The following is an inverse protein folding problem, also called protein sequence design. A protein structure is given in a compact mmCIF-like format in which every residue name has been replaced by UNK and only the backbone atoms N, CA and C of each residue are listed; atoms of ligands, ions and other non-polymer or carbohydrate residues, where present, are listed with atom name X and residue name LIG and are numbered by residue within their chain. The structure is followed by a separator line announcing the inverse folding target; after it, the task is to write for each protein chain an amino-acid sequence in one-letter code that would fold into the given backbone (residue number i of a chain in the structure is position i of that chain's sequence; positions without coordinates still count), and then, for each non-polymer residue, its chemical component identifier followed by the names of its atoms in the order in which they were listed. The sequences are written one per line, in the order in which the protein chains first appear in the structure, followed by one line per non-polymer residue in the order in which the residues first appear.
data_IF_588114257137
#
_entry.id   IF_588114257137
#
_cell.length_a   1.000
_cell.length_b   1.000
_cell.length_c   1.000
_cell.angle_alpha   90.00
_cell.angle_beta   90.00
_cell.angle_gamma   90.00
#
_symmetry.space_group_name_H-M   'P 1'
#
loop_
_entity.id
_entity.type
_entity.pdbx_description
1 polymer ?
#
# COMPACT_ATOMS: atom_id res chain seq x y z
N UNK A 1 -30.31 53.85 -83.25
CA UNK A 1 -31.72 53.23 -82.88
C UNK A 1 -31.18 51.27 -82.22
N UNK A 2 -30.93 50.90 -81.82
CA UNK A 2 -31.09 50.41 -80.37
C UNK A 2 -30.32 49.73 -79.60
N UNK A 3 -30.01 50.75 -78.28
CA UNK A 3 -29.13 50.12 -77.23
C UNK A 3 -28.84 48.87 -76.56
N UNK A 4 -27.62 48.89 -76.83
CA UNK A 4 -26.81 48.38 -75.79
C UNK A 4 -26.80 48.17 -74.51
N UNK A 5 -27.26 47.42 -73.48
CA UNK A 5 -27.39 47.37 -72.18
C UNK A 5 -26.48 46.78 -71.22
N UNK A 6 -25.46 47.32 -70.46
CA UNK A 6 -24.52 46.69 -69.96
C UNK A 6 -25.34 46.53 -68.25
N UNK A 7 -25.66 45.59 -67.64
CA UNK A 7 -26.22 45.22 -66.46
C UNK A 7 -24.60 44.58 -65.40
N UNK A 8 -24.19 45.68 -65.01
CA UNK A 8 -22.97 45.00 -63.93
C UNK A 8 -23.49 44.43 -62.41
N UNK A 9 -23.54 42.95 -62.70
CA UNK A 9 -24.10 42.75 -61.50
C UNK A 9 -22.93 42.34 -60.56
N UNK A 10 -23.12 43.31 -59.56
CA UNK A 10 -22.11 43.48 -58.05
C UNK A 10 -22.51 42.18 -57.49
N UNK A 11 -21.79 40.93 -57.54
CA UNK A 11 -21.90 40.06 -56.20
C UNK A 11 -20.97 40.28 -55.49
N UNK A 12 -21.45 41.00 -54.17
CA UNK A 12 -20.66 41.21 -52.97
C UNK A 12 -20.52 39.70 -52.21
N UNK A 13 -19.51 39.23 -52.40
CA UNK A 13 -19.50 37.45 -51.46
C UNK A 13 -19.07 38.15 -49.74
N UNK A 14 -19.79 38.17 -49.08
CA UNK A 14 -19.50 38.23 -47.88
C UNK A 14 -18.91 36.84 -47.45
N UNK A 15 -17.53 36.96 -47.40
CA UNK A 15 -17.13 36.02 -46.87
C UNK A 15 -16.87 35.94 -45.34
N UNK A 16 -18.19 35.50 -44.63
CA UNK A 16 -18.27 35.27 -43.13
C UNK A 16 -16.74 34.01 -42.94
N UNK A 17 -15.95 34.70 -42.36
CA UNK A 17 -14.69 33.85 -41.71
C UNK A 17 -15.65 33.07 -40.26
N UNK A 18 -16.23 31.83 -40.23
CA UNK A 18 -16.25 31.37 -39.25
C UNK A 18 -15.04 31.04 -38.23
N UNK A 19 -14.63 32.26 -37.24
CA UNK A 19 -13.29 31.38 -36.60
C UNK A 19 -14.22 30.30 -35.70
N UNK A 20 -13.80 28.76 -36.41
CA UNK A 20 -14.09 28.26 -35.41
C UNK A 20 -13.11 27.90 -34.48
N UNK A 21 -13.51 28.36 -32.95
CA UNK A 21 -12.95 28.57 -32.08
C UNK A 21 -12.39 27.18 -31.48
N UNK A 22 -11.38 26.92 -31.84
CA UNK A 22 -10.98 25.03 -31.06
C UNK A 22 -10.97 25.26 -29.88
N UNK A 23 -12.65 24.74 -29.58
CA UNK A 23 -12.36 24.15 -28.01
C UNK A 23 -11.32 23.47 -27.69
N UNK A 24 -10.49 24.43 -27.01
CA UNK A 24 -9.13 23.86 -26.15
C UNK A 24 -10.17 23.19 -25.19
N UNK A 25 -10.09 22.36 -25.30
CA UNK A 25 -10.19 21.68 -23.90
C UNK A 25 -9.41 21.69 -22.63
N UNK A 26 -9.75 22.71 -21.42
CA UNK A 26 -8.84 23.50 -20.51
C UNK A 26 -8.82 21.85 -19.70
N UNK A 27 -7.27 21.97 -20.06
CA UNK A 27 -6.25 20.68 -19.37
C UNK A 27 -6.26 21.27 -17.61
N UNK A 28 -7.32 20.97 -16.62
CA UNK A 28 -7.49 21.06 -15.20
C UNK A 28 -7.20 19.87 -14.08
N UNK A 29 -5.97 20.09 -13.71
CA UNK A 29 -5.90 19.06 -12.27
C UNK A 29 -7.07 18.94 -11.50
N UNK A 30 -7.86 18.02 -11.19
CA UNK A 30 -8.75 17.33 -10.76
C UNK A 30 -7.97 16.43 -9.97
N UNK A 31 -9.45 15.56 -8.75
CA UNK A 31 -9.28 14.50 -7.21
C UNK A 31 -8.59 13.52 -8.04
N UNK A 32 -9.14 12.87 -9.80
CA UNK A 32 -8.91 12.04 -9.83
C UNK A 32 -7.53 11.91 -10.71
N UNK A 33 -7.04 13.03 -10.69
CA UNK A 33 -5.58 13.25 -11.36
C UNK A 33 -4.51 12.43 -10.50
N UNK A 34 -3.89 12.13 -11.52
CA UNK A 34 -2.79 10.50 -10.74
C UNK A 34 -1.41 11.60 -10.12
N UNK A 35 -1.13 11.55 -8.74
CA UNK A 35 0.00 12.34 -8.60
C UNK A 35 1.65 12.19 -9.22
N UNK A 36 1.71 11.13 -9.43
CA UNK A 36 2.62 11.03 -10.47
C UNK A 36 3.02 11.83 -11.68
N UNK A 37 2.03 11.72 -12.61
CA UNK A 37 1.95 12.69 -13.34
C UNK A 37 1.85 14.30 -12.90
N UNK A 38 1.22 14.68 -12.13
CA UNK A 38 1.80 16.22 -11.57
C UNK A 38 2.98 15.97 -11.21
N UNK A 39 3.58 15.52 -10.75
CA UNK A 39 4.80 15.27 -9.91
C UNK A 39 5.73 15.66 -11.34
N UNK A 40 5.48 14.67 -11.87
CA UNK A 40 6.69 15.18 -13.16
C UNK A 40 6.39 15.96 -14.43
N UNK A 41 4.82 16.78 -14.33
CA UNK A 41 4.05 17.83 -14.57
C UNK A 41 5.31 19.02 -14.49
N UNK A 42 5.42 19.00 -13.47
CA UNK A 42 5.94 20.29 -12.38
C UNK A 42 7.62 19.64 -12.64
N UNK A 43 8.09 18.97 -12.96
CA UNK A 43 9.97 18.50 -12.88
C UNK A 43 10.34 17.92 -12.17
N UNK A 44 9.85 17.05 -11.56
CA UNK A 44 10.23 15.92 -10.72
C UNK A 44 11.21 14.37 -12.08
N UNK A 45 12.01 14.30 -11.21
CA UNK A 45 12.82 13.34 -12.45
C UNK A 45 11.76 11.97 -12.30
N UNK A 46 12.12 10.95 -13.44
CA UNK A 46 10.87 9.86 -13.43
C UNK A 46 12.10 9.19 -12.46
N UNK A 47 11.68 8.29 -11.65
CA UNK A 47 12.03 7.15 -10.56
C UNK A 47 12.38 6.05 -11.53
N UNK A 48 13.37 5.35 -10.99
CA UNK A 48 14.44 3.71 -11.61
C UNK A 48 12.97 3.12 -12.10
N UNK A 49 11.82 2.72 -11.25
CA UNK A 49 10.54 1.99 -10.93
C UNK A 49 9.46 2.61 -12.37
N UNK A 50 10.19 3.70 -12.99
CA UNK A 50 8.83 4.22 -14.13
C UNK A 50 8.94 3.32 -14.78
N UNK A 51 7.12 3.42 -15.72
CA UNK A 51 7.03 3.04 -16.71
C UNK A 51 6.53 3.95 -17.16
N UNK A 52 6.80 3.87 -18.81
CA UNK A 52 6.24 5.01 -19.28
C UNK A 52 4.61 5.13 -19.86
N UNK A 53 4.24 3.79 -20.16
CA UNK A 53 2.84 4.03 -20.89
C UNK A 53 2.53 2.44 -20.00
N UNK A 54 1.25 2.77 -18.86
CA UNK A 54 0.55 1.88 -18.56
C UNK A 54 0.13 0.64 -19.76
N UNK A 55 -0.03 -0.71 -19.59
CA UNK A 55 -0.61 -2.02 -20.31
C UNK A 55 -1.48 -2.67 -19.83
N UNK A 56 -2.71 -2.05 -19.67
CA UNK A 56 -3.53 -2.94 -19.46
C UNK A 56 -3.78 -4.47 -19.13
N UNK A 57 -3.16 -5.28 -19.86
CA UNK A 57 -2.60 -6.70 -19.61
C UNK A 57 -2.11 -6.97 -18.78
N UNK A 58 -0.93 -5.94 -18.81
CA UNK A 58 0.67 -6.32 -17.82
C UNK A 58 -0.05 -5.96 -16.26
N UNK A 59 -0.94 -4.94 -15.96
CA UNK A 59 -1.79 -4.75 -14.92
C UNK A 59 -2.36 -5.68 -14.42
N UNK A 60 -3.43 -6.11 -15.37
CA UNK A 60 -3.84 -7.58 -14.99
C UNK A 60 -3.21 -8.26 -14.23
N UNK A 61 -2.08 -9.06 -15.26
CA UNK A 61 -0.78 -9.96 -15.15
C UNK A 61 -0.12 -10.11 -13.49
N UNK A 62 -0.03 -8.43 -13.20
CA UNK A 62 0.79 -8.18 -11.94
C UNK A 62 -0.56 -8.30 -10.94
N UNK A 63 -1.20 -7.64 -11.07
CA UNK A 63 -2.96 -7.94 -10.06
C UNK A 63 -2.91 -9.14 -9.70
N UNK A 64 -2.84 -10.40 -11.06
CA UNK A 64 -2.82 -12.22 -10.28
C UNK A 64 -1.61 -12.53 -9.36
N UNK A 65 -1.00 -11.70 -9.92
CA UNK A 65 0.50 -12.15 -9.42
C UNK A 65 0.66 -12.02 -8.09
N UNK A 66 0.06 -10.53 -7.54
CA UNK A 66 -0.12 -9.99 -6.01
C UNK A 66 -0.85 -10.81 -5.33
N UNK A 67 -2.05 -11.07 -6.03
CA UNK A 67 -3.50 -11.64 -5.17
C UNK A 67 -3.21 -12.83 -5.34
N UNK A 68 -2.89 -13.81 -6.60
CA UNK A 68 -2.69 -15.25 -6.41
C UNK A 68 -1.19 -15.60 -6.64
N UNK A 69 -0.02 -14.94 -6.40
CA UNK A 69 1.16 -15.67 -7.05
C UNK A 69 1.75 -16.16 -8.14
N UNK A 70 0.62 -16.09 -9.21
CA UNK A 70 0.82 -16.47 -10.57
C UNK A 70 -0.35 -15.81 -11.37
N UNK A 71 0.41 -16.32 -12.93
CA UNK A 71 -0.74 -15.40 -13.86
C UNK A 71 -1.03 -16.43 -14.79
N UNK A 72 -0.66 -15.58 -16.13
CA UNK A 72 -0.76 -16.59 -17.32
C UNK A 72 0.62 -16.18 -18.07
N UNK A 73 1.17 -16.90 -18.97
CA UNK A 73 2.32 -16.12 -19.77
C UNK A 73 1.79 -16.11 -21.11
N UNK A 74 2.78 -15.66 -22.35
CA UNK A 74 2.42 -14.99 -23.42
C UNK A 74 2.00 -16.01 -24.40
N UNK A 75 1.95 -17.30 -23.82
CA UNK A 75 1.43 -18.84 -24.38
C UNK A 75 0.01 -18.78 -23.63
N UNK A 76 -0.83 -18.09 -22.76
CA UNK A 76 -2.00 -18.23 -22.00
C UNK A 76 -1.90 -19.70 -21.13
N UNK A 77 -0.70 -20.02 -21.15
CA UNK A 77 -0.31 -21.14 -19.75
C UNK A 77 -0.30 -20.52 -18.52
N UNK A 78 -0.82 -20.99 -17.22
CA UNK A 78 -0.65 -20.56 -15.95
C UNK A 78 1.14 -20.75 -15.71
N UNK A 79 1.67 -19.64 -15.24
CA UNK A 79 3.46 -19.54 -14.31
C UNK A 79 2.84 -20.58 -13.56
N UNK A 80 4.02 -21.10 -13.13
CA UNK A 80 4.67 -21.80 -11.69
C UNK A 80 4.64 -20.17 -10.62
N UNK A 81 3.68 -20.90 -9.55
CA UNK A 81 3.40 -19.73 -8.73
C UNK A 81 4.94 -19.29 -8.00
N UNK A 82 4.85 -18.42 -7.58
CA UNK A 82 5.85 -17.39 -7.27
C UNK A 82 6.28 -17.92 -5.66
N UNK A 83 5.65 -18.31 -4.79
CA UNK A 83 5.73 -19.34 -3.42
C UNK A 83 4.55 -20.05 -3.20
N UNK A 84 5.01 -20.97 -2.35
CA UNK A 84 3.87 -22.26 -2.28
C UNK A 84 2.85 -21.59 -0.73
N UNK A 85 3.93 -20.38 -0.34
CA UNK A 85 3.37 -20.38 1.16
C UNK A 85 2.14 -19.05 1.31
N UNK A 86 2.99 -17.99 0.52
CA UNK A 86 2.27 -16.48 0.85
C UNK A 86 2.16 -15.65 -0.62
N UNK A 87 1.38 -15.23 -0.77
CA UNK A 87 1.41 -14.12 -1.71
C UNK A 87 1.06 -12.97 -1.28
N UNK A 88 1.37 -11.91 -1.87
CA UNK A 88 1.53 -10.31 -1.47
C UNK A 88 0.80 -9.63 -0.09
N UNK A 89 -0.52 -10.35 -0.82
CA UNK A 89 -1.79 -10.03 0.04
C UNK A 89 -2.35 -10.40 1.19
N UNK A 90 -1.90 -11.33 1.58
CA UNK A 90 -1.21 -12.10 2.81
C UNK A 90 -0.63 -11.26 3.96
N UNK A 91 0.01 -10.30 3.55
CA UNK A 91 0.83 -9.32 4.83
C UNK A 91 0.41 -7.68 3.91
N UNK A 92 -0.28 -7.61 3.37
CA UNK A 92 0.06 -6.27 2.38
C UNK A 92 -1.31 -5.73 1.96
N UNK A 93 -2.13 -4.87 2.37
CA UNK A 93 -3.10 -3.99 1.82
C UNK A 93 -3.11 -3.50 0.66
N UNK A 94 -4.33 -3.41 -0.68
CA UNK A 94 -4.03 -2.43 -2.06
C UNK A 94 -4.44 -1.20 -1.67
N UNK A 95 -5.39 -0.96 -0.98
CA UNK A 95 -6.46 0.08 -0.61
C UNK A 95 -5.63 1.14 0.02
N UNK A 96 -6.16 2.31 0.28
CA UNK A 96 -5.70 3.23 1.40
C UNK A 96 -5.67 2.64 2.91
N UNK A 97 -5.22 2.49 4.03
CA UNK A 97 -5.38 1.90 5.42
C UNK A 97 -5.27 2.71 6.69
N UNK A 98 -5.00 3.61 5.83
CA UNK A 98 -4.01 4.85 7.06
C UNK A 98 -5.15 6.12 6.53
N UNK A 99 -5.55 6.70 7.87
CA UNK A 99 -6.39 8.44 7.57
C UNK A 99 -5.41 9.66 7.06
N UNK A 100 -3.82 9.15 7.39
CA UNK A 100 -2.90 10.01 7.36
C UNK A 100 -2.01 9.32 6.55
N UNK A 101 -1.94 9.79 5.40
CA UNK A 101 -1.20 9.43 4.21
C UNK A 101 0.54 9.66 4.65
N UNK A 102 0.49 10.74 5.63
CA UNK A 102 1.62 11.23 5.83
C UNK A 102 2.40 10.61 7.13
N UNK A 103 1.54 10.56 8.11
CA UNK A 103 2.11 10.08 9.51
C UNK A 103 0.81 8.68 9.74
N UNK A 104 1.04 7.40 9.18
CA UNK A 104 0.58 6.33 9.27
C UNK A 104 0.89 5.78 11.10
N UNK A 105 -0.16 6.13 11.41
CA UNK A 105 -0.22 6.05 13.09
C UNK A 105 -1.69 4.16 13.26
N UNK A 106 -0.65 3.88 14.59
CA UNK A 106 -1.74 2.40 14.84
C UNK A 106 -3.01 2.38 15.12
N UNK A 107 -3.14 3.71 16.01
CA UNK A 107 -4.50 3.97 16.34
C UNK A 107 -5.96 4.25 15.23
N UNK A 108 -5.34 5.32 14.52
CA UNK A 108 -6.39 5.62 13.81
C UNK A 108 -6.41 4.68 12.64
N UNK A 109 -5.63 3.69 12.49
CA UNK A 109 -5.16 2.69 11.36
C UNK A 109 -6.11 1.73 11.71
N UNK A 110 -6.14 1.45 13.05
CA UNK A 110 -7.04 0.69 13.18
C UNK A 110 -8.80 0.97 12.92
N UNK A 111 -9.23 1.65 13.43
CA UNK A 111 -10.62 2.37 13.71
C UNK A 111 -10.88 2.34 12.08
N UNK A 112 -9.72 2.93 11.44
CA UNK A 112 -10.45 2.93 9.79
C UNK A 112 -10.51 1.80 8.84
N UNK A 113 -9.62 0.33 9.50
CA UNK A 113 -9.72 -1.01 9.17
C UNK A 113 -10.98 -1.37 9.35
N UNK A 114 -11.61 -1.13 10.54
CA UNK A 114 -12.68 -1.73 11.21
C UNK A 114 -13.74 -1.17 10.19
N UNK A 115 -14.17 0.17 9.70
CA UNK A 115 -14.90 0.68 9.61
C UNK A 115 -14.83 0.63 8.55
N UNK A 116 -13.82 0.43 7.21
CA UNK A 116 -13.81 -0.04 5.64
C UNK A 116 -13.67 -1.02 5.47
N UNK A 117 -13.66 -2.37 6.57
CA UNK A 117 -14.03 -3.84 6.57
C UNK A 117 -12.33 -4.38 5.50
N UNK A 118 -11.28 -3.36 6.22
CA UNK A 118 -9.76 -3.83 5.74
C UNK A 118 -9.25 -4.85 6.83
N UNK A 119 -8.43 -5.51 6.56
CA UNK A 119 -7.51 -6.02 6.94
C UNK A 119 -6.50 -5.34 7.96
N UNK A 120 -5.81 -5.58 8.97
CA UNK A 120 -4.78 -5.06 9.58
C UNK A 120 -3.90 -5.65 10.33
N UNK A 121 -2.62 -5.63 8.94
CA UNK A 121 -1.57 -6.25 8.29
C UNK A 121 -0.56 -5.61 8.48
N UNK A 122 0.86 -6.50 8.99
CA UNK A 122 1.69 -6.30 9.28
C UNK A 122 2.54 -5.17 8.12
N UNK A 123 2.71 -5.65 7.26
CA UNK A 123 3.13 -4.83 6.02
C UNK A 123 2.41 -3.45 5.78
N UNK A 124 3.31 -2.60 5.26
CA UNK A 124 2.50 -1.22 4.36
C UNK A 124 1.53 -1.54 3.33
N UNK A 125 0.50 -0.54 3.26
CA UNK A 125 -0.12 -0.98 1.91
C UNK A 125 0.78 -0.82 0.45
N UNK A 126 0.29 -1.35 -0.70
CA UNK A 126 1.00 -0.97 -1.92
C UNK A 126 -0.11 0.13 -2.43
N UNK A 127 -1.05 0.84 -1.50
CA UNK A 127 -1.82 2.13 -2.30
C UNK A 127 -1.00 3.60 -2.11
N UNK A 128 -0.42 3.58 -3.24
CA UNK A 128 0.84 4.95 -3.01
C UNK A 128 2.10 4.62 -3.00
N UNK A 129 2.39 2.89 -3.23
CA UNK A 129 3.83 2.38 -3.42
C UNK A 129 4.65 2.97 -4.10
N UNK A 130 4.26 3.11 -5.69
CA UNK A 130 5.53 3.87 -6.53
C UNK A 130 5.23 5.26 -6.25
N UNK A 131 4.68 5.87 -5.48
CA UNK A 131 5.08 7.48 -4.78
C UNK A 131 6.11 7.77 -4.30
N UNK A 132 6.83 6.10 -3.22
CA UNK A 132 7.74 6.51 -2.52
C UNK A 132 8.92 6.51 -2.99
N UNK A 133 10.33 6.62 -1.83
CA UNK A 133 11.45 7.30 -2.56
C UNK A 133 12.27 5.93 -2.17
N UNK A 134 11.82 5.57 -1.56
CA UNK A 134 12.78 4.21 -0.25
C UNK A 134 11.51 2.99 0.18
N UNK A 135 11.89 2.57 0.33
CA UNK A 135 11.75 0.82 0.84
C UNK A 135 12.54 0.12 2.00
N UNK A 136 12.05 -0.77 2.82
CA UNK A 136 12.74 -1.62 3.90
C UNK A 136 13.23 -0.96 4.34
N UNK A 137 13.06 0.37 5.25
CA UNK A 137 13.73 1.46 5.68
C UNK A 137 13.92 1.20 7.20
N UNK A 138 15.15 1.96 8.14
CA UNK A 138 15.54 1.95 9.73
C UNK A 138 15.51 0.33 9.79
N UNK A 139 14.76 0.15 10.72
CA UNK A 139 15.34 -1.80 11.68
C UNK A 139 14.77 -3.05 10.70
N UNK A 140 14.19 -2.74 9.15
CA UNK A 140 14.13 -3.79 8.64
C UNK A 140 15.93 -3.90 8.20
N UNK A 141 16.77 -3.52 8.69
CA UNK A 141 18.44 -4.44 8.49
C UNK A 141 18.47 -4.90 9.64
N UNK A 142 17.97 -4.64 10.97
CA UNK A 142 17.83 -5.39 11.62
C UNK A 142 17.59 -7.09 11.66
N UNK A 143 16.67 -6.83 10.80
CA UNK A 143 16.19 -8.41 10.45
C UNK A 143 16.58 -9.08 8.83
N UNK A 144 17.12 -8.35 8.18
CA UNK A 144 17.59 -9.03 6.97
C UNK A 144 18.75 -8.73 6.47
N UNK A 145 19.47 -7.88 7.12
CA UNK A 145 20.62 -7.23 7.27
C UNK A 145 21.37 -6.92 5.90
N UNK A 146 22.46 -6.80 5.28
CA UNK A 146 23.22 -6.42 3.90
C UNK A 146 22.03 -6.72 2.88
N UNK A 147 20.80 -7.53 2.65
CA UNK A 147 19.95 -7.61 1.57
C UNK A 147 19.04 -6.66 1.56
N UNK A 148 19.10 -5.31 2.72
CA UNK A 148 18.07 -4.59 2.66
C UNK A 148 19.08 -3.70 2.14
N UNK A 149 20.29 -2.94 1.97
CA UNK A 149 21.05 -2.05 1.48
C UNK A 149 20.55 -2.11 -0.04
N UNK A 150 21.02 -2.72 -0.92
CA UNK A 150 19.95 -2.71 -2.26
C UNK A 150 18.44 -2.37 -2.68
N UNK A 151 17.94 -3.13 -1.45
CA UNK A 151 16.51 -3.30 -1.66
C UNK A 151 15.62 -1.28 -1.41
N UNK A 152 16.66 -0.93 -0.64
CA UNK A 152 16.03 0.61 -0.34
C UNK A 152 15.75 1.46 -1.24
N UNK A 153 16.93 1.12 -2.23
CA UNK A 153 17.02 2.39 -3.50
C UNK A 153 15.86 2.04 -4.42
N UNK A 154 15.48 1.25 -4.49
CA UNK A 154 14.88 0.75 -5.79
C UNK A 154 13.27 -0.39 -5.64
N UNK A 155 12.52 0.04 -6.31
CA UNK A 155 10.98 -0.83 -6.10
C UNK A 155 11.58 -2.19 -6.22
N UNK A 156 12.13 -2.42 -7.53
CA UNK A 156 12.53 -3.25 -8.21
C UNK A 156 13.14 -4.14 -6.85
N UNK A 157 14.32 -4.08 -6.62
CA UNK A 157 14.97 -5.33 -5.73
C UNK A 157 13.90 -4.80 -4.19
N UNK A 158 12.90 -4.31 -3.79
CA UNK A 158 12.51 -4.26 -2.68
C UNK A 158 11.38 -5.45 -2.99
N UNK A 159 10.81 -5.87 -4.27
CA UNK A 159 9.48 -6.54 -5.04
C UNK A 159 10.19 -8.03 -4.73
N UNK A 160 11.93 -7.92 -4.58
CA UNK A 160 12.48 -9.22 -4.95
C UNK A 160 13.02 -9.56 -4.01
N UNK A 161 13.55 -8.40 -2.97
CA UNK A 161 13.34 -9.04 -1.45
C UNK A 161 12.27 -9.82 -0.71
N UNK A 162 11.29 -9.47 -1.51
CA UNK A 162 9.75 -9.51 -0.65
C UNK A 162 9.70 -10.91 -1.03
N UNK A 163 9.71 -11.27 -2.34
CA UNK A 163 9.25 -12.46 -3.14
C UNK A 163 9.96 -13.21 -2.29
N UNK A 164 11.58 -13.03 -2.01
CA UNK A 164 12.40 -14.39 -1.33
C UNK A 164 12.76 -15.02 -0.01
N UNK A 165 12.38 -13.40 0.66
CA UNK A 165 12.45 -13.45 2.11
C UNK A 165 10.99 -13.14 2.93
N UNK A 166 10.66 -12.48 2.36
CA UNK A 166 8.72 -12.35 2.98
C UNK A 166 7.95 -13.75 2.17
N UNK A 167 7.88 -13.55 1.51
CA UNK A 167 6.84 -14.57 0.67
C UNK A 167 7.53 -16.46 0.66
N UNK A 168 8.89 -16.07 0.94
CA UNK A 168 9.70 -17.43 0.81
C UNK A 168 9.24 -17.94 -0.40
N UNK A 169 9.44 -17.51 -1.57
CA UNK A 169 9.18 -17.89 -2.73
C UNK A 169 10.19 -17.75 -3.44
N UNK A 170 10.09 -18.03 -5.40
CA UNK A 170 11.05 -17.74 -5.89
C UNK A 170 11.71 -16.10 -6.08
N UNK A 171 12.86 -16.07 -6.80
CA UNK A 171 12.42 -15.10 -7.72
C UNK A 171 11.49 -14.78 -8.52
N UNK A 172 11.39 -13.23 -9.18
CA UNK A 172 10.42 -12.87 -10.19
C UNK A 172 11.79 -12.76 -11.58
N UNK A 173 10.68 -13.62 -12.50
CA UNK A 173 11.47 -13.34 -13.68
C UNK A 173 11.13 -11.75 -14.51
N UNK A 174 12.30 -11.30 -15.31
CA UNK A 174 11.70 -9.72 -15.29
C UNK A 174 11.09 -9.48 -15.69
N UNK A 175 9.87 -10.08 -16.44
CA UNK A 175 8.61 -9.92 -16.65
C UNK A 175 7.47 -9.87 -15.71
N UNK A 176 7.47 -10.68 -14.84
CA UNK A 176 7.13 -10.72 -14.11
C UNK A 176 6.84 -9.36 -13.13
N UNK A 177 7.85 -9.29 -12.85
CA UNK A 177 8.38 -7.78 -11.91
C UNK A 177 7.94 -6.92 -12.85
N UNK A 178 7.52 -6.57 -13.95
CA UNK A 178 7.37 -5.24 -14.88
C UNK A 178 5.75 -5.85 -14.90
N UNK A 179 5.21 -6.80 -14.96
CA UNK A 179 3.65 -6.82 -14.98
C UNK A 179 3.20 -6.32 -13.50
N UNK A 180 4.16 -6.75 -12.45
CA UNK A 180 3.48 -6.08 -10.88
C UNK A 180 3.98 -4.77 -10.75
N UNK A 181 5.33 -3.98 -11.47
CA UNK A 181 5.34 -2.40 -11.63
C UNK A 181 4.44 -2.00 -12.27
N UNK A 182 3.65 -2.84 -13.11
CA UNK A 182 2.42 -1.80 -14.34
C UNK A 182 0.86 -1.91 -13.36
N UNK A 183 1.03 -2.87 -12.34
CA UNK A 183 -0.32 -3.05 -11.23
C UNK A 183 0.31 -1.93 -10.29
N UNK A 184 1.35 -1.89 -10.12
CA UNK A 184 1.58 -0.67 -8.74
C UNK A 184 1.65 0.69 -8.98
N UNK A 185 1.96 0.65 -10.39
CA UNK A 185 1.71 2.27 -11.14
C UNK A 185 0.13 2.53 -11.34
N UNK A 186 -0.49 1.41 -11.27
CA UNK A 186 -2.32 1.62 -10.95
C UNK A 186 -2.85 1.65 -9.97
N UNK A 187 -1.89 1.56 -8.53
CA UNK A 187 -1.97 2.14 -7.18
C UNK A 187 -1.64 2.98 -6.98
N UNK A 188 -1.11 4.19 -8.12
CA UNK A 188 -0.56 5.57 -7.81
C UNK A 188 -1.92 6.29 -6.60
N UNK A 189 -1.24 7.29 -5.78
CA UNK A 189 -2.25 8.14 -5.59
C UNK A 189 -2.58 8.88 -6.54
N UNK A 190 -3.81 9.52 -5.75
CA UNK A 190 -4.95 10.58 -6.62
C UNK A 190 -4.36 11.61 -5.95
N UNK A 191 -4.57 13.24 -6.90
CA UNK A 191 -4.75 14.11 -5.72
C UNK A 191 -6.22 14.63 -4.67
N UNK A 192 -6.67 13.76 -5.09
CA UNK A 192 -8.22 13.72 -3.91
C UNK A 192 -7.68 13.22 -3.10
N UNK A 193 -6.60 12.21 -3.01
CA UNK A 193 -6.15 11.09 -2.16
C UNK A 193 -5.43 12.10 -1.23
N UNK A 194 -4.38 13.04 -1.36
CA UNK A 194 -3.61 13.87 -0.52
C UNK A 194 -4.24 14.87 0.46
N UNK A 195 -5.94 15.00 0.21
CA UNK A 195 -6.28 16.39 1.15
C UNK A 195 -6.45 17.29 0.64
N UNK A 196 -5.83 17.90 -0.48
CA UNK A 196 -5.28 19.13 -0.99
C UNK A 196 -6.71 20.14 -0.40
N UNK A 197 -6.37 21.47 -0.33
CA UNK A 197 -7.81 22.48 -0.45
C UNK A 197 -7.59 23.21 -1.52
N UNK A 198 -8.63 23.93 -1.40
CA UNK A 198 -9.07 24.53 -2.70
C UNK A 198 -7.73 25.74 -2.96
N UNK A 199 -6.93 26.42 -2.33
CA UNK A 199 -6.06 27.08 -2.51
C UNK A 199 -4.64 26.22 -3.15
N UNK A 200 -4.33 25.14 -2.93
CA UNK A 200 -3.87 24.23 -3.36
C UNK A 200 -3.98 23.61 -4.74
N UNK A 201 -4.84 23.61 -5.08
CA UNK A 201 -5.45 23.33 -6.51
C UNK A 201 -5.62 24.58 -6.97
N UNK A 202 -5.57 25.47 -6.73
CA UNK A 202 -5.21 26.91 -7.54
C UNK A 202 -4.20 26.89 -7.78
N UNK A 203 -3.27 26.73 -6.95
CA UNK A 203 -1.96 26.83 -7.15
C UNK A 203 -1.46 25.74 -8.36
N UNK A 204 -1.61 24.76 -8.35
CA UNK A 204 -1.46 23.42 -8.85
C UNK A 204 -1.46 23.92 -10.64
N UNK A 205 -3.25 24.33 -10.23
CA UNK A 205 -3.62 24.53 -12.01
C UNK A 205 -2.83 25.82 -12.46
N UNK A 206 -2.65 26.97 -11.78
CA UNK A 206 -1.81 28.29 -12.82
C UNK A 206 -0.28 27.63 -12.69
N UNK A 207 0.01 26.72 -11.79
CA UNK A 207 1.33 26.09 -12.70
C UNK A 207 1.29 25.40 -14.09
N UNK A 208 0.23 24.45 -13.76
CA UNK A 208 0.12 23.75 -15.23
C UNK A 208 -0.04 24.77 -16.67
N UNK A 209 -1.17 26.16 -16.06
CA UNK A 209 -1.44 26.59 -17.03
C UNK A 209 -0.04 27.50 -17.99
N UNK A 210 0.59 28.24 -17.07
CA UNK A 210 1.62 28.47 -17.13
C UNK A 210 2.81 27.78 -17.62
N UNK A 211 3.02 26.27 -17.49
CA UNK A 211 3.67 25.25 -17.72
C UNK A 211 5.08 25.35 -17.18
N UNK A 212 4.67 25.95 -15.88
CA UNK A 212 5.95 26.43 -14.42
C UNK A 212 6.20 24.71 -13.89
N UNK A 213 8.01 24.56 -14.24
CA UNK A 213 7.99 23.61 -13.27
C UNK A 213 8.41 24.24 -11.92
N UNK A 214 7.72 23.64 -10.79
CA UNK A 214 7.82 24.27 -9.81
C UNK A 214 8.49 23.09 -8.42
N UNK A 215 9.32 23.29 -8.12
CA UNK A 215 10.38 22.31 -6.91
C UNK A 215 9.59 23.06 -5.51
N UNK A 216 8.61 24.10 -5.47
CA UNK A 216 7.85 24.44 -4.17
C UNK A 216 6.75 24.10 -4.28
N UNK A 217 6.34 23.35 -4.67
CA UNK A 217 4.96 22.93 -4.84
C UNK A 217 4.71 20.92 -5.43
N UNK A 218 6.01 20.84 -6.15
CA UNK A 218 6.58 19.44 -5.46
C UNK A 218 6.79 19.27 -4.07
N UNK A 219 7.65 19.96 -3.35
CA UNK A 219 8.07 19.92 -2.02
C UNK A 219 6.62 19.95 -1.31
N UNK A 220 5.54 21.05 -1.56
CA UNK A 220 4.25 20.69 -0.78
C UNK A 220 3.30 19.10 -1.24
N UNK A 221 3.32 19.14 -2.09
CA UNK A 221 2.79 17.20 -2.74
C UNK A 221 3.71 16.41 -2.37
N UNK A 222 4.79 15.97 -1.77
CA UNK A 222 5.30 14.85 -1.08
C UNK A 222 5.15 15.33 0.07
N UNK A 223 4.90 16.61 1.27
CA UNK A 223 4.55 16.73 2.35
C UNK A 223 3.45 15.84 2.49
N UNK A 224 2.56 15.71 1.79
CA UNK A 224 1.27 15.00 1.76
C UNK A 224 1.05 13.54 2.38
N UNK A 225 2.36 12.84 2.11
CA UNK A 225 2.03 11.43 2.06
C UNK A 225 3.78 11.32 2.63
N UNK A 226 3.64 9.88 3.35
CA UNK A 226 5.02 9.11 3.31
C UNK A 226 5.71 9.03 2.43
N UNK A 227 7.32 9.57 2.29
CA UNK A 227 8.10 9.20 1.13
C UNK A 227 8.53 7.96 1.21
N UNK A 228 8.94 7.25 2.68
CA UNK A 228 9.74 6.23 3.18
C UNK A 228 8.59 4.86 3.69
N UNK A 229 9.19 3.88 3.78
CA UNK A 229 7.97 3.01 4.78
C UNK A 229 8.96 2.31 5.53
N UNK A 230 9.05 3.00 6.94
CA UNK A 230 9.86 2.89 8.24
C UNK A 230 9.99 1.90 9.06
N UNK A 231 10.80 0.74 9.42
CA UNK A 231 10.29 -0.17 10.48
C UNK A 231 10.79 0.33 11.63
N UNK A 232 9.94 0.46 12.88
CA UNK A 232 10.39 0.52 14.40
C UNK A 232 10.19 -1.07 15.05
N UNK A 233 11.02 -1.84 15.22
CA UNK A 233 10.77 -2.96 15.78
C UNK A 233 10.90 -2.50 17.09
N UNK A 234 9.63 -3.10 18.16
CA UNK A 234 9.38 -2.90 19.70
C UNK A 234 9.76 -4.38 20.47
N UNK A 235 10.23 -4.46 21.38
CA UNK A 235 10.25 -5.88 22.25
C UNK A 235 8.71 -5.77 23.09
N UNK A 236 8.59 -7.32 23.27
CA UNK A 236 7.74 -7.08 24.37
C UNK A 236 8.04 -7.22 25.69
N UNK A 237 6.58 -7.23 26.39
CA UNK A 237 7.27 -6.17 27.79
C UNK A 237 8.11 -7.39 28.81
N UNK A 238 9.00 -6.72 29.55
CA UNK A 238 9.85 -7.02 30.28
C UNK A 238 9.24 -8.67 31.50
N UNK A 239 8.08 -8.23 32.14
CA UNK A 239 7.24 -8.86 32.83
C UNK A 239 5.55 -9.43 31.92
N UNK A 240 5.88 -10.33 31.30
CA UNK A 240 4.79 -10.49 30.46
C UNK A 240 3.57 -11.23 31.31
N UNK A 241 3.95 -11.44 32.35
CA UNK A 241 2.05 -11.85 33.52
C UNK A 241 1.88 -10.47 33.83
N UNK A 242 2.51 -9.24 33.87
CA UNK A 242 1.79 -7.98 34.13
C UNK A 242 1.62 -7.17 32.50
N UNK A 243 2.20 -7.42 31.48
CA UNK A 243 2.18 -6.64 30.47
C UNK A 243 3.44 -5.52 30.20
N UNK A 244 2.74 -4.86 29.48
CA UNK A 244 3.52 -3.05 29.09
C UNK A 244 2.55 -2.26 30.65
N UNK A 245 4.10 -1.62 31.18
CA UNK A 245 3.73 -1.27 32.28
C UNK A 245 2.94 0.40 31.90
N UNK A 246 2.05 0.84 32.59
CA UNK A 246 1.47 1.78 32.27
C UNK A 246 0.12 1.79 31.65
N UNK A 247 -0.30 1.01 30.98
CA UNK A 247 -0.89 0.70 30.27
C UNK A 247 -2.37 -0.80 30.14
N UNK A 248 -3.64 0.17 29.99
CA UNK A 248 -4.70 -0.76 30.42
C UNK A 248 -5.49 -1.00 29.21
N UNK A 249 -5.16 -2.90 28.80
CA UNK A 249 -6.41 -3.00 27.71
C UNK A 249 -7.57 -2.52 27.72
N UNK A 250 -8.05 -2.30 26.38
CA UNK A 250 -9.53 -2.27 26.14
C UNK A 250 -9.84 -3.29 24.97
N UNK A 251 -10.70 -4.22 25.62
CA UNK A 251 -11.55 -5.88 25.44
C UNK A 251 -12.04 -5.64 24.22
N UNK A 252 -12.55 -4.03 24.19
CA UNK A 252 -13.66 -4.38 22.81
C UNK A 252 -12.83 -3.20 20.97
N UNK A 253 -11.72 -3.13 21.57
CA UNK A 253 -10.61 -2.82 20.40
C UNK A 253 -9.94 -4.41 20.02
N UNK A 254 -9.70 -4.80 21.17
CA UNK A 254 -8.68 -6.14 20.93
C UNK A 254 -9.36 -7.24 20.15
N UNK A 255 -10.60 -7.22 20.03
CA UNK A 255 -11.70 -7.72 19.74
C UNK A 255 -11.97 -7.82 18.19
N UNK A 256 -11.31 -6.19 17.65
CA UNK A 256 -11.09 -5.54 16.62
C UNK A 256 -9.88 -6.08 16.04
N UNK A 257 -9.06 -5.75 16.41
CA UNK A 257 -7.50 -6.33 16.34
C UNK A 257 -7.91 -8.35 16.33
N UNK A 258 -7.85 -9.06 17.26
CA UNK A 258 -8.56 -10.30 16.80
C UNK A 258 -9.22 -10.73 15.79
N UNK A 259 -10.38 -10.43 14.96
CA UNK A 259 -10.86 -10.25 13.80
C UNK A 259 -10.30 -9.73 12.90
N UNK A 260 -9.52 -8.64 13.04
CA UNK A 260 -8.82 -7.90 11.63
C UNK A 260 -7.56 -8.25 11.37
N UNK A 261 -6.67 -8.79 12.28
CA UNK A 261 -5.49 -9.40 11.83
C UNK A 261 -5.22 -10.38 12.24
N UNK A 262 -5.85 -11.21 13.63
CA UNK A 262 -5.51 -12.41 13.99
C UNK A 262 -6.28 -13.70 13.23
N UNK A 263 -7.45 -13.74 13.44
CA UNK A 263 -8.38 -14.73 12.28
C UNK A 263 -7.83 -14.37 10.62
N UNK A 264 -7.42 -12.97 10.08
CA UNK A 264 -7.06 -13.33 8.89
C UNK A 264 -6.16 -14.48 8.62
N UNK A 265 -5.21 -14.46 9.30
CA UNK A 265 -4.27 -16.01 9.19
C UNK A 265 -4.52 -17.08 9.54
N UNK A 266 -5.03 -17.52 10.93
CA UNK A 266 -5.23 -18.16 11.54
C UNK A 266 -6.52 -18.42 11.43
N UNK A 267 -7.47 -17.93 10.64
CA UNK A 267 -9.43 -18.48 10.26
C UNK A 267 -9.21 -19.80 9.50
N UNK A 268 -9.40 -20.90 9.83
CA UNK A 268 -9.60 -22.34 8.98
C UNK A 268 -7.94 -22.71 8.46
N UNK A 269 -7.15 -22.20 9.83
CA UNK A 269 -5.69 -22.72 9.08
C UNK A 269 -5.40 -21.88 7.73
N UNK A 270 -5.64 -20.65 7.19
CA UNK A 270 -5.58 -20.27 6.12
C UNK A 270 -4.01 -20.18 5.42
N UNK A 271 -3.74 -19.08 6.38
CA UNK A 271 -2.18 -19.14 6.46
C UNK A 271 -1.02 -19.78 7.55
N UNK A 272 -1.37 -20.11 8.73
CA UNK A 272 -1.10 -20.45 9.88
C UNK A 272 -1.61 -21.84 10.37
N UNK A 273 -0.84 -23.08 10.67
CA UNK A 273 -0.93 -24.06 11.30
C UNK A 273 -1.45 -23.78 12.71
N UNK A 274 -1.51 -22.49 13.42
CA UNK A 274 -1.97 -22.85 14.47
C UNK A 274 -3.83 -21.99 14.12
N UNK A 275 -4.74 -23.07 14.29
CA UNK A 275 -6.10 -22.66 14.13
C UNK A 275 -6.70 -21.79 15.18
N UNK A 276 -7.36 -20.52 15.10
CA UNK A 276 -8.16 -19.32 15.95
C UNK A 276 -9.12 -19.39 15.63
N UNK A 277 -10.40 -19.52 16.58
CA UNK A 277 -11.27 -19.30 16.42
C UNK A 277 -12.08 -18.42 17.48
N UNK A 278 -13.29 -18.28 17.74
CA UNK A 278 -13.86 -17.74 19.00
C UNK A 278 -14.56 -19.01 20.09
N UNK A 279 -13.81 -20.29 19.92
CA UNK A 279 -13.69 -20.89 21.32
C UNK A 279 -13.57 -20.37 22.34
N UNK A 280 -13.84 -20.92 23.20
CA UNK A 280 -13.12 -20.34 24.90
C UNK A 280 -11.92 -21.35 25.24
N UNK A 281 -11.97 -23.02 24.55
CA UNK A 281 -10.43 -23.13 24.87
C UNK A 281 -9.24 -22.82 24.14
N UNK A 282 -9.54 -21.65 22.88
CA UNK A 282 -8.66 -21.04 22.27
C UNK A 282 -8.11 -19.84 22.60
N UNK A 283 -8.97 -19.49 23.49
CA UNK A 283 -8.42 -18.03 24.29
C UNK A 283 -7.93 -18.51 25.65
N UNK A 284 -8.01 -19.80 26.25
CA UNK A 284 -7.42 -20.45 27.70
C UNK A 284 -6.27 -20.54 27.24
N UNK A 285 -5.89 -21.05 25.77
CA UNK A 285 -4.87 -22.05 25.32
C UNK A 285 -3.94 -20.63 25.11
N UNK A 286 -4.72 -19.27 24.64
CA UNK A 286 -3.65 -18.52 24.31
C UNK A 286 -3.34 -17.56 25.61
N UNK A 287 -4.10 -17.24 26.46
CA UNK A 287 -4.08 -16.66 28.26
C UNK A 287 -3.11 -17.38 28.88
N UNK A 288 -3.05 -19.09 28.49
CA UNK A 288 -1.82 -19.99 29.14
C UNK A 288 -0.33 -19.87 28.56
N UNK A 289 -0.40 -19.52 27.63
CA UNK A 289 1.10 -19.34 27.12
C UNK A 289 1.69 -18.02 26.82
N UNK A 290 0.90 -16.48 27.45
CA UNK A 290 1.23 -15.54 27.14
C UNK A 290 2.39 -15.32 28.03
N UNK A 291 2.88 -15.65 29.21
CA UNK A 291 4.05 -15.26 30.19
C UNK A 291 5.44 -16.16 29.44
N UNK A 292 5.08 -16.74 28.24
CA UNK A 292 6.31 -17.59 27.96
C UNK A 292 6.98 -16.82 26.57
N UNK A 293 8.42 -17.15 26.88
CA UNK A 293 9.32 -16.61 26.12
C UNK A 293 10.03 -17.01 25.00
N UNK A 294 8.77 -17.58 24.14
CA UNK A 294 8.65 -18.11 22.63
C UNK A 294 7.53 -17.80 21.88
N UNK A 295 7.50 -18.16 20.83
CA UNK A 295 6.36 -17.63 19.81
C UNK A 295 5.26 -17.90 20.20
N UNK A 296 4.83 -19.26 21.44
CA UNK A 296 3.31 -19.06 21.85
C UNK A 296 2.93 -18.14 22.47
N UNK A 297 3.72 -17.09 22.91
CA UNK A 297 3.17 -16.53 23.48
C UNK A 297 2.69 -15.04 22.67
N UNK A 298 1.04 -14.49 22.64
CA UNK A 298 1.21 -13.17 21.28
C UNK A 298 2.01 -12.21 21.48
N UNK A 299 2.43 -11.72 23.34
CA UNK A 299 3.50 -10.69 22.91
C UNK A 299 4.78 -10.75 22.03
N UNK A 300 5.07 -12.18 22.26
CA UNK A 300 6.48 -12.38 21.55
C UNK A 300 6.20 -12.63 19.80
N UNK A 301 5.28 -13.38 19.58
CA UNK A 301 4.99 -13.10 18.20
C UNK A 301 4.44 -11.80 17.46
N UNK A 302 3.80 -11.73 18.00
CA UNK A 302 3.68 -10.08 17.25
C UNK A 302 4.91 -9.55 17.25
N UNK A 303 5.81 -8.90 18.38
CA UNK A 303 6.82 -7.89 18.27
C UNK A 303 7.91 -8.81 17.63
N UNK A 304 8.39 -10.25 17.87
CA UNK A 304 9.42 -11.06 16.99
C UNK A 304 8.85 -11.79 15.84
N UNK A 305 7.99 -11.69 15.75
CA UNK A 305 7.18 -12.76 14.65
C UNK A 305 7.57 -14.41 14.64
N UNK A 306 7.28 -15.18 13.85
CA UNK A 306 8.10 -16.67 13.59
C UNK A 306 9.03 -17.13 13.03
N UNK A 307 9.97 -18.14 12.93
CA UNK A 307 10.57 -18.05 12.34
C UNK A 307 10.30 -19.05 11.58
N UNK A 308 10.69 -19.36 10.54
CA UNK A 308 10.53 -20.81 9.29
C UNK A 308 11.22 -22.17 9.75
N UNK A 309 11.41 -23.04 9.97
CA UNK A 309 11.64 -24.11 11.02
C UNK A 309 11.82 -24.91 9.48
N UNK A 310 12.68 -25.66 9.39
CA UNK A 310 13.06 -27.21 8.64
C UNK A 310 11.46 -28.07 8.55
N UNK A 311 10.82 -28.28 7.35
CA UNK A 311 9.28 -28.37 7.24
C UNK A 311 8.12 -27.99 7.40
N UNK A 312 8.20 -26.74 8.27
CA UNK A 312 7.31 -25.33 8.50
C UNK A 312 8.15 -24.66 8.21
N UNK A 313 7.69 -23.57 6.64
CA UNK A 313 8.15 -22.88 6.01
C UNK A 313 7.08 -21.66 6.84
N UNK A 314 5.75 -21.81 6.64
CA UNK A 314 4.61 -20.40 6.88
C UNK A 314 5.20 -19.98 8.61
N UNK A 315 5.66 -18.42 8.59
CA UNK A 315 5.83 -17.59 9.66
C UNK A 315 4.98 -16.16 9.66
N UNK A 316 4.84 -15.88 10.66
CA UNK A 316 4.25 -14.51 11.39
C UNK A 316 5.30 -13.69 10.85
N UNK A 317 5.45 -12.30 10.03
CA UNK A 317 6.34 -11.58 10.22
C UNK A 317 6.01 -10.42 11.34
N UNK A 318 7.22 -9.71 11.78
CA UNK A 318 6.43 -8.50 13.22
C UNK A 318 6.15 -7.45 12.65
N UNK A 319 5.07 -6.94 13.81
CA UNK A 319 4.36 -5.52 13.46
C UNK A 319 5.10 -4.64 14.02
N UNK A 320 5.32 -3.68 13.28
CA UNK A 320 6.17 -2.87 14.05
C UNK A 320 5.28 -1.98 14.61
N UNK A 321 6.06 -1.01 15.68
CA UNK A 321 5.48 -0.29 16.70
C UNK A 321 4.28 0.46 15.82
N UNK A 322 4.69 1.17 14.60
CA UNK A 322 4.05 2.04 13.79
C UNK A 322 2.68 1.05 13.12
N UNK A 323 2.56 -0.15 13.16
CA UNK A 323 2.00 -1.04 12.53
C UNK A 323 0.76 -1.77 13.23
N UNK A 324 1.40 -1.99 14.60
CA UNK A 324 0.24 -2.32 16.33
C UNK A 324 1.23 -1.65 16.77
N UNK A 325 0.68 -0.84 17.81
CA UNK A 325 1.11 -0.14 19.27
C UNK A 325 1.17 -1.02 20.29
N UNK A 326 1.82 -0.43 21.25
CA UNK A 326 2.00 -1.22 22.71
C UNK A 326 0.67 -1.62 23.10
N UNK A 327 -0.03 -0.45 23.30
CA UNK A 327 -1.47 -0.05 23.66
C UNK A 327 -2.77 -1.28 22.97
N UNK A 328 -2.29 -1.72 21.76
CA UNK A 328 -2.86 -2.18 20.77
C UNK A 328 -2.92 -3.85 21.27
N UNK A 329 -1.81 -3.83 21.68
CA UNK A 329 -1.03 -5.76 22.14
C UNK A 329 -2.09 -5.52 23.32
N UNK A 330 -1.88 -5.14 24.23
CA UNK A 330 -2.88 -4.85 25.21
C UNK A 330 -4.22 -4.81 25.56
N UNK A 331 -4.67 -4.32 24.64
CA UNK A 331 -6.07 -4.70 23.66
C UNK A 331 -6.72 -5.88 23.74
N UNK A 332 -5.73 -6.56 22.53
CA UNK A 332 -5.96 -7.73 22.36
C UNK A 332 -6.14 -8.78 23.40
N UNK A 333 -4.96 -8.60 24.23
CA UNK A 333 -4.39 -9.29 25.60
C UNK A 333 -5.50 -8.99 26.44
N UNK A 334 -6.27 -8.03 26.79
CA UNK A 334 -7.28 -7.97 27.31
C UNK A 334 -8.54 -8.61 27.04
N UNK A 335 -9.30 -8.68 25.76
CA UNK A 335 -9.35 -9.59 25.19
C UNK A 335 -9.93 -10.90 25.58
N UNK A 336 -8.79 -11.40 24.76
CA UNK A 336 -8.14 -12.72 25.25
C UNK A 336 -8.59 -13.15 26.56
N UNK A 337 -8.14 -12.56 27.67
CA UNK A 337 -8.50 -13.05 28.90
C UNK A 337 -9.94 -12.86 29.13
N UNK A 338 -11.00 -11.51 28.97
CA UNK A 338 -12.24 -11.99 28.81
C UNK A 338 -12.83 -12.78 28.14
N UNK A 339 -12.40 -13.62 26.91
CA UNK A 339 -13.05 -14.75 26.46
C UNK A 339 -12.44 -15.61 27.08
N UNK A 340 -11.53 -15.72 27.36
CA UNK A 340 -11.11 -17.41 28.51
C UNK A 340 -12.04 -17.65 29.68
N UNK A 341 -12.50 -16.66 30.30
CA UNK A 341 -13.18 -16.21 31.67
C UNK A 341 -14.66 -16.34 31.21
N UNK A 342 -15.19 -16.09 30.29
CA UNK A 342 -16.87 -16.28 29.56
C UNK A 342 -16.57 -17.73 29.19
#
# INVERSE_FOLDING_TARGET
MKKTGFILFVLVSAIIFSFKTKNTKIIKWNNQTHLSDVLFTLGEPFPLHYIQHKNAELVKKGKEIIFYGRTTNSRDKKTKRQSKYFVCTDCHNTKIEDPSLFFPEPEPRLVFAVKNNLSFLQGTTFKGIVNRETWYNDDYYKKYGKAVENSRDTLINAIQLCATECSQGREFEKWEIEAVLHYFWSLDYSLGELGLNEKEYELLNNALKEKRKDASLIKLLKSKYAQKSPALFGDAPYDKKKGYENITGNATHGAWIYEKSCMFCHDEKRLSNLNLDYEKVTFKLLTKNLALHNEKSVYQAIRYGTKPVPGKRPYMPHYTISRMSNQQIEDLVAFIKKQAEE
#
